data_IF_489864822459
#
_entry.id   IF_489864822459
#
_cell.length_a   1.000
_cell.length_b   1.000
_cell.length_c   1.000
_cell.angle_alpha   90.00
_cell.angle_beta   90.00
_cell.angle_gamma   90.00
#
_symmetry.space_group_name_H-M   'P 1'
#
loop_
_entity.id
_entity.type
_entity.pdbx_description
1 polymer ?
#
# COMPACT_ATOMS: atom_id res chain seq x y z
N UNK A 1 3.57 9.95 -3.25
CA UNK A 1 2.85 8.56 -3.76
C UNK A 1 2.21 9.33 -4.87
N UNK A 2 2.18 8.90 -6.02
CA UNK A 2 0.95 9.23 -6.85
C UNK A 2 -0.61 8.13 -7.32
N UNK A 3 -1.40 8.52 -7.67
CA UNK A 3 -2.28 7.82 -7.70
C UNK A 3 -2.08 6.59 -8.67
N UNK A 4 -1.96 7.05 -10.01
CA UNK A 4 -1.19 6.11 -10.98
C UNK A 4 -0.40 5.33 -10.97
N UNK A 5 0.52 5.37 -10.17
CA UNK A 5 1.77 4.87 -10.08
C UNK A 5 1.00 3.44 -9.06
N UNK A 6 0.73 4.06 -8.05
CA UNK A 6 -0.38 2.89 -7.16
C UNK A 6 -1.43 2.55 -7.79
N UNK A 7 -1.29 2.06 -8.53
CA UNK A 7 -2.40 1.58 -9.27
C UNK A 7 -2.51 0.71 -10.43
N UNK A 8 -1.16 1.35 -11.01
CA UNK A 8 -0.13 0.01 -11.76
C UNK A 8 0.32 -1.04 -10.91
N UNK A 9 0.84 -0.36 -9.37
CA UNK A 9 2.00 -1.49 -9.23
C UNK A 9 1.22 -2.10 -7.86
N UNK A 10 -0.23 -2.30 -8.48
CA UNK A 10 -0.90 -2.91 -7.35
C UNK A 10 -0.82 -4.37 -6.69
N UNK A 11 -1.01 -4.67 -7.94
CA UNK A 11 -1.12 -6.37 -7.63
C UNK A 11 0.47 -6.89 -6.81
N UNK A 12 1.92 -5.71 -7.07
CA UNK A 12 2.85 -6.14 -6.10
C UNK A 12 2.50 -5.59 -5.03
N UNK A 13 2.19 -4.30 -4.71
CA UNK A 13 1.53 -3.69 -3.64
C UNK A 13 0.60 -4.85 -2.64
N UNK A 14 -0.30 -5.19 -3.29
CA UNK A 14 -0.94 -6.30 -2.48
C UNK A 14 -0.16 -7.58 -2.04
N UNK A 15 0.64 -8.20 -2.57
CA UNK A 15 1.57 -9.18 -2.08
C UNK A 15 2.51 -9.07 -1.45
N UNK A 16 2.60 -7.75 -1.17
CA UNK A 16 4.00 -7.40 -0.09
C UNK A 16 3.36 -6.60 1.13
N UNK A 17 1.57 -6.36 1.23
CA UNK A 17 1.00 -5.44 1.99
C UNK A 17 1.26 -6.37 3.54
N UNK A 18 0.92 -7.70 3.30
CA UNK A 18 0.72 -9.11 4.70
C UNK A 18 2.66 -8.75 4.99
N UNK A 19 2.98 -8.54 4.48
CA UNK A 19 5.07 -8.65 4.82
C UNK A 19 4.69 -6.87 5.09
N UNK A 20 4.66 -6.01 4.44
CA UNK A 20 4.65 -4.67 5.50
C UNK A 20 3.96 -4.44 6.37
N UNK A 21 2.81 -4.93 6.20
CA UNK A 21 2.07 -4.37 6.86
C UNK A 21 1.33 -5.50 8.06
N UNK A 22 1.48 -6.05 8.84
CA UNK A 22 0.97 -6.68 10.14
C UNK A 22 -0.19 -6.93 10.41
N UNK A 23 -0.89 -5.70 10.26
CA UNK A 23 -2.04 -5.56 10.40
C UNK A 23 -3.37 -5.59 9.69
N UNK A 24 -2.45 -5.34 8.42
CA UNK A 24 -3.39 -5.30 7.09
C UNK A 24 -3.50 -6.89 6.81
N UNK A 25 -4.84 -7.45 6.41
CA UNK A 25 -4.78 -8.74 5.76
C UNK A 25 -5.44 -8.94 4.85
N UNK A 26 -5.64 -10.43 4.04
CA UNK A 26 -6.11 -10.43 2.47
C UNK A 26 -7.65 -9.81 2.60
N UNK A 27 -8.90 -9.84 3.50
CA UNK A 27 -10.14 -9.49 3.89
C UNK A 27 -10.06 -7.34 3.19
N UNK A 28 -9.19 -7.14 4.08
CA UNK A 28 -8.56 -5.37 4.13
C UNK A 28 -8.21 -5.42 2.47
N UNK A 29 -7.91 -5.81 1.90
CA UNK A 29 -6.76 -5.89 0.85
C UNK A 29 -8.09 -5.82 -0.27
N UNK A 30 -9.38 -6.98 0.10
CA UNK A 30 -10.33 -7.00 -1.03
C UNK A 30 -11.16 -5.92 -1.00
N UNK A 31 -11.43 -5.33 0.06
CA UNK A 31 -12.07 -4.16 0.17
C UNK A 31 -11.38 -2.74 -0.84
N UNK A 32 -9.83 -3.13 -0.45
CA UNK A 32 -9.36 -2.04 -1.18
C UNK A 32 -9.33 -2.05 -3.04
N UNK A 33 -9.65 -3.28 -3.41
CA UNK A 33 -9.81 -3.78 -4.78
C UNK A 33 -11.21 -3.49 -5.39
N UNK A 34 -12.37 -3.74 -4.16
CA UNK A 34 -13.52 -2.94 -4.93
C UNK A 34 -13.83 -1.49 -4.88
N UNK A 35 -13.17 -0.77 -4.19
CA UNK A 35 -12.70 0.61 -4.27
C UNK A 35 -12.64 1.40 -5.28
N UNK A 36 -13.17 2.50 -5.84
CA UNK A 36 -12.94 3.46 -6.84
C UNK A 36 -11.81 3.77 -6.60
N UNK A 37 -11.45 3.87 -5.86
CA UNK A 37 -9.92 4.70 -5.53
C UNK A 37 -9.11 4.03 -4.04
N UNK A 38 -8.54 3.21 -4.89
CA UNK A 38 -7.53 1.92 -4.14
C UNK A 38 -6.78 2.89 -3.22
N UNK A 39 -5.95 3.60 -3.83
CA UNK A 39 -4.82 4.41 -3.37
C UNK A 39 -5.42 5.16 -1.80
N UNK A 40 -6.57 5.78 -1.95
CA UNK A 40 -7.69 6.52 -0.96
C UNK A 40 -8.46 5.44 -0.08
N UNK A 41 -8.41 4.42 -0.05
CA UNK A 41 -9.10 3.45 0.68
C UNK A 41 -7.96 2.22 1.28
N UNK A 42 -6.83 2.37 0.54
CA UNK A 42 -5.43 1.68 1.38
C UNK A 42 -4.87 2.46 2.70
N UNK A 43 -4.90 3.91 1.98
CA UNK A 43 -4.65 5.25 2.80
C UNK A 43 -5.32 4.89 4.23
N UNK A 44 -6.73 5.38 4.12
CA UNK A 44 -7.68 5.07 5.16
C UNK A 44 -7.44 3.76 5.80
N UNK A 45 -7.04 2.36 5.45
CA UNK A 45 -7.04 1.35 6.26
C UNK A 45 -5.72 1.81 6.95
N UNK A 46 -4.57 2.68 6.77
CA UNK A 46 -3.36 2.55 7.50
C UNK A 46 -3.34 3.67 8.60
N UNK A 47 -4.44 4.42 8.10
CA UNK A 47 -4.78 5.59 9.40
C UNK A 47 -5.49 5.00 10.56
N UNK A 48 -6.82 3.79 10.09
CA UNK A 48 -7.17 3.36 10.70
C UNK A 48 -6.63 2.28 11.83
N UNK A 49 -5.76 1.31 11.32
CA UNK A 49 -4.77 0.28 11.78
C UNK A 49 -3.77 0.57 12.77
N UNK A 50 -3.35 1.70 11.93
CA UNK A 50 -1.62 1.97 12.86
C UNK A 50 -2.17 3.66 12.99
N UNK A 51 -2.75 4.32 13.41
CA UNK A 51 -2.70 5.68 13.28
C UNK A 51 -2.40 6.78 12.49
N UNK A 52 -1.73 6.63 11.57
CA UNK A 52 -1.18 7.53 10.78
C UNK A 52 -2.10 8.41 10.20
N UNK A 53 -1.00 9.84 9.97
CA UNK A 53 -1.59 10.82 9.07
C UNK A 53 -1.92 10.52 7.31
N UNK A 54 -2.84 10.99 7.03
CA UNK A 54 -2.88 10.81 5.53
C UNK A 54 -1.34 10.99 4.71
N UNK A 55 -0.81 12.13 5.05
CA UNK A 55 0.42 12.13 4.70
C UNK A 55 1.51 11.09 4.98
N UNK A 56 1.40 11.01 6.36
CA UNK A 56 2.59 9.66 6.53
C UNK A 56 2.14 8.19 5.58
N UNK A 57 1.25 7.99 5.38
CA UNK A 57 0.30 6.90 5.39
C UNK A 57 1.02 7.12 3.69
N UNK A 58 0.33 8.22 2.74
CA UNK A 58 1.08 8.25 0.93
C UNK A 58 2.79 8.31 1.28
N UNK A 59 3.83 8.84 1.86
CA UNK A 59 4.80 8.53 2.34
C UNK A 59 5.35 7.38 2.26
N UNK A 60 5.15 6.25 3.17
CA UNK A 60 5.13 4.68 3.87
C UNK A 60 4.80 4.26 2.83
N UNK A 61 3.47 3.91 1.94
CA UNK A 61 3.46 3.06 0.79
C UNK A 61 4.54 3.19 -0.57
N UNK A 62 4.92 5.01 -0.58
CA UNK A 62 5.76 5.38 -1.69
C UNK A 62 7.45 4.72 -1.21
N UNK A 63 7.72 4.63 0.22
CA UNK A 63 8.90 4.10 1.29
C UNK A 63 9.24 2.71 0.48
N UNK A 64 8.30 2.47 0.77
CA UNK A 64 7.84 0.00 0.91
C UNK A 64 8.23 -0.28 -0.55
N UNK A 65 7.44 0.80 -1.39
CA UNK A 65 7.46 0.44 -3.00
C UNK A 65 8.71 0.65 -3.58
N UNK A 66 9.39 2.04 -3.42
CA UNK A 66 11.07 2.23 -3.69
C UNK A 66 11.71 0.88 -3.54
N UNK A 67 12.00 1.43 -2.06
CA UNK A 67 12.89 -0.02 -1.35
C UNK A 67 12.71 -1.81 -1.98
N UNK A 68 11.04 -1.92 -1.88
CA UNK A 68 11.19 -3.17 -2.24
C UNK A 68 11.43 -3.60 -4.45
N UNK A 69 11.33 -2.48 -5.22
CA UNK A 69 11.54 -2.33 -6.70
C UNK A 69 13.30 -2.32 -6.26
N UNK A 70 14.31 -1.58 -5.14
CA UNK A 70 15.43 -1.67 -5.14
C UNK A 70 16.55 -2.97 -5.06
N UNK A 71 15.35 -3.94 -4.47
CA UNK A 71 15.48 -5.18 -3.54
C UNK A 71 15.64 -6.45 -4.71
N UNK A 72 14.73 -6.25 -5.53
CA UNK A 72 14.46 -6.47 -6.62
C UNK A 72 15.16 -6.65 -7.95
N UNK A 73 15.74 -5.35 -8.05
CA UNK A 73 16.66 -5.39 -8.99
C UNK A 73 18.17 -5.01 -8.93
N UNK A 74 18.46 -5.59 -7.58
CA UNK A 74 19.70 -5.98 -7.25
C UNK A 74 19.53 -7.64 -6.81
N UNK A 75 18.94 -8.45 -7.32
CA UNK A 75 19.21 -9.71 -7.26
C UNK A 75 19.09 -10.39 -8.52
#
# INVERSE_FOLDING_TARGET
MNRDLFESKWKQIRSQTTAWWSLMNSDDLSKVDKADIKLDKYVTMLRVKYGYTRDQAKKEIGKRITEHESEQKSA
#
